data_IF_102680740168
#
_entry.id   IF_102680740168
#
_cell.length_a   1.000
_cell.length_b   1.000
_cell.length_c   1.000
_cell.angle_alpha   90.00
_cell.angle_beta   90.00
_cell.angle_gamma   90.00
#
_symmetry.space_group_name_H-M   'P 1'
#
loop_
_entity.id
_entity.type
_entity.pdbx_description
1 polymer ?
#
# COMPACT_ATOMS: atom_id res chain seq x y z
N UNK A 1 -11.79 20.50 -25.27
CA UNK A 1 -10.71 19.71 -25.60
C UNK A 1 -10.57 18.21 -25.91
N UNK A 2 -11.14 18.30 -27.10
CA UNK A 2 -11.10 17.01 -27.73
C UNK A 2 -9.49 16.35 -28.59
N UNK A 3 -8.97 15.74 -27.64
CA UNK A 3 -8.41 14.53 -28.48
C UNK A 3 -8.37 13.43 -28.02
N UNK A 4 -9.20 12.18 -28.65
CA UNK A 4 -9.77 11.13 -28.69
C UNK A 4 -8.58 10.77 -29.48
N UNK A 5 -7.77 9.78 -29.18
CA UNK A 5 -6.84 9.17 -29.62
C UNK A 5 -7.78 8.31 -30.18
N UNK A 6 -7.49 8.04 -31.88
CA UNK A 6 -8.56 7.03 -32.53
C UNK A 6 -7.31 5.97 -32.70
N UNK A 7 -7.59 5.21 -31.37
CA UNK A 7 -6.89 4.00 -31.38
C UNK A 7 -7.59 3.33 -32.38
N UNK A 8 -7.07 2.44 -33.29
CA UNK A 8 -7.83 1.35 -34.35
C UNK A 8 -8.02 0.20 -33.24
N UNK A 9 -9.09 -0.08 -32.55
CA UNK A 9 -9.66 -0.80 -31.52
C UNK A 9 -9.34 -3.02 -32.95
N UNK A 10 -8.34 -3.56 -32.07
CA UNK A 10 -8.62 -4.65 -32.90
C UNK A 10 -9.98 -5.15 -33.08
N UNK A 11 -10.11 -5.87 -34.22
CA UNK A 11 -11.32 -6.65 -34.41
C UNK A 11 -11.31 -7.66 -34.18
N UNK A 12 -12.20 -8.11 -32.92
CA UNK A 12 -12.26 -9.39 -32.56
C UNK A 12 -13.29 -10.11 -32.99
N UNK A 13 -14.52 -9.73 -33.14
CA UNK A 13 -15.91 -10.34 -34.04
C UNK A 13 -15.88 -9.54 -35.08
N UNK A 14 -16.90 -9.97 -36.26
CA UNK A 14 -17.67 -9.12 -37.13
C UNK A 14 -18.95 -8.46 -36.60
N UNK A 15 -19.20 -8.93 -35.35
CA UNK A 15 -19.96 -7.97 -34.85
C UNK A 15 -19.32 -6.76 -34.10
N UNK A 16 -19.71 -5.58 -34.07
CA UNK A 16 -18.83 -4.61 -33.49
C UNK A 16 -19.08 -4.70 -31.62
N UNK A 17 -20.36 -4.69 -31.42
CA UNK A 17 -20.66 -5.42 -29.94
C UNK A 17 -20.02 -6.06 -29.49
N UNK A 18 -20.27 -7.56 -29.66
CA UNK A 18 -19.34 -8.73 -29.85
C UNK A 18 -17.75 -7.91 -29.49
N UNK A 19 -17.74 -7.33 -30.64
CA UNK A 19 -16.05 -7.33 -30.68
C UNK A 19 -15.32 -6.64 -29.02
N UNK A 20 -16.10 -5.57 -29.01
CA UNK A 20 -16.34 -4.43 -28.04
C UNK A 20 -16.14 -5.44 -26.44
N UNK A 21 -16.84 -5.71 -26.50
CA UNK A 21 -17.37 -7.49 -25.42
C UNK A 21 -16.16 -8.10 -24.96
N UNK A 22 -15.61 -8.91 -26.35
CA UNK A 22 -14.47 -9.24 -26.36
C UNK A 22 -13.28 -8.57 -25.64
N UNK A 23 -13.07 -6.92 -26.01
CA UNK A 23 -11.98 -6.03 -25.79
C UNK A 23 -11.82 -6.24 -24.37
N UNK A 24 -13.29 -5.09 -23.68
CA UNK A 24 -13.47 -5.15 -22.68
C UNK A 24 -13.29 -6.57 -21.34
N UNK A 25 -13.72 -7.51 -22.10
CA UNK A 25 -13.38 -8.26 -21.04
C UNK A 25 -11.83 -9.09 -20.95
N UNK A 26 -10.66 -8.62 -21.79
CA UNK A 26 -9.48 -8.62 -21.80
C UNK A 26 -8.52 -7.27 -20.57
N UNK A 27 -9.49 -6.32 -21.23
CA UNK A 27 -9.03 -5.01 -20.23
C UNK A 27 -9.41 -5.24 -19.32
N UNK A 28 -10.87 -5.90 -18.74
CA UNK A 28 -11.17 -6.30 -16.63
C UNK A 28 -10.06 -7.08 -16.20
N UNK A 29 -9.61 -7.83 -17.15
CA UNK A 29 -8.41 -9.05 -16.47
C UNK A 29 -7.38 -8.50 -16.30
N UNK A 30 -7.10 -7.15 -17.36
CA UNK A 30 -5.77 -6.61 -16.88
C UNK A 30 -5.64 -6.18 -15.66
N UNK A 31 -6.81 -4.89 -15.54
CA UNK A 31 -7.14 -4.45 -14.52
C UNK A 31 -7.22 -4.93 -12.72
N UNK A 32 -7.80 -5.87 -12.82
CA UNK A 32 -7.82 -6.52 -11.56
C UNK A 32 -6.54 -7.35 -11.18
N UNK A 33 -5.61 -7.49 -12.70
CA UNK A 33 -4.30 -8.38 -12.06
C UNK A 33 -3.49 -7.01 -11.62
N UNK A 34 -3.34 -5.63 -12.04
CA UNK A 34 -3.08 -4.56 -11.67
C UNK A 34 -3.89 -4.03 -10.34
N UNK A 35 -4.59 -3.98 -9.65
CA UNK A 35 -5.14 -4.27 -8.52
C UNK A 35 -4.31 -4.93 -7.52
N UNK A 36 -4.55 -6.28 -8.22
CA UNK A 36 -3.80 -7.01 -7.53
C UNK A 36 -2.17 -7.04 -6.78
N UNK A 37 -1.53 -6.53 -7.96
CA UNK A 37 -0.12 -5.80 -7.89
C UNK A 37 0.43 -4.88 -6.90
N UNK A 38 -1.01 -3.78 -7.10
CA UNK A 38 -1.65 -2.63 -5.90
C UNK A 38 -1.32 -3.45 -4.22
N UNK A 39 -2.11 -4.55 -4.56
CA UNK A 39 -2.10 -5.30 -2.66
C UNK A 39 -3.15 -5.70 -2.48
N UNK A 40 -3.96 -5.94 -3.47
CA UNK A 40 -5.58 -5.99 -3.19
C UNK A 40 -5.62 -7.65 -3.17
N UNK A 41 -6.67 -8.22 -2.68
CA UNK A 41 -6.48 -9.83 -2.07
C UNK A 41 -7.17 -10.49 -3.96
N UNK A 42 -6.48 -11.31 -4.30
CA UNK A 42 -6.38 -12.23 -5.41
C UNK A 42 -8.32 -12.51 -5.36
N UNK A 43 -9.07 -13.40 -4.56
CA UNK A 43 -10.50 -13.83 -4.66
C UNK A 43 -10.88 -12.58 -4.44
N UNK A 44 -11.08 -11.38 -3.85
CA UNK A 44 -11.60 -10.30 -4.27
C UNK A 44 -11.57 -9.36 -5.73
N UNK A 45 -10.52 -9.35 -5.85
CA UNK A 45 -10.48 -8.64 -7.47
C UNK A 45 -10.84 -9.52 -8.21
N UNK A 46 -10.56 -10.82 -8.48
CA UNK A 46 -11.58 -11.85 -9.50
C UNK A 46 -12.67 -11.84 -9.42
N UNK A 47 -13.54 -12.00 -7.74
CA UNK A 47 -14.83 -11.73 -7.33
C UNK A 47 -15.87 -10.37 -8.08
N UNK A 48 -14.99 -9.14 -8.19
CA UNK A 48 -15.13 -8.27 -8.98
C UNK A 48 -15.21 -8.14 -10.39
N UNK A 49 -13.94 -8.68 -10.66
CA UNK A 49 -13.68 -9.07 -11.82
C UNK A 49 -15.13 -9.61 -12.81
N UNK A 50 -15.51 -10.76 -12.32
CA UNK A 50 -16.43 -12.07 -12.58
C UNK A 50 -18.00 -10.80 -13.13
N UNK A 51 -17.77 -10.21 -11.83
CA UNK A 51 -19.28 -9.81 -11.75
C UNK A 51 -19.23 -8.58 -12.65
N UNK A 52 -18.31 -7.78 -13.47
CA UNK A 52 -18.14 -6.92 -14.16
C UNK A 52 -18.30 -7.79 -15.74
N UNK A 53 -17.72 -8.62 -15.89
CA UNK A 53 -17.61 -9.86 -16.99
C UNK A 53 -19.05 -9.93 -17.06
N UNK A 54 -20.18 -10.33 -16.31
CA UNK A 54 -21.60 -10.74 -16.31
C UNK A 54 -22.37 -9.73 -16.60
N UNK A 55 -21.71 -8.26 -16.27
CA UNK A 55 -22.42 -6.95 -16.64
C UNK A 55 -22.31 -6.19 -18.21
N UNK A 56 -20.82 -6.47 -18.51
CA UNK A 56 -20.43 -6.30 -20.03
C UNK A 56 -21.06 -7.27 -20.78
N UNK A 57 -21.16 -8.59 -20.41
CA UNK A 57 -22.08 -9.64 -21.22
C UNK A 57 -23.44 -9.54 -21.33
N UNK A 58 -24.14 -8.67 -20.44
CA UNK A 58 -25.57 -8.12 -20.38
C UNK A 58 -25.94 -6.88 -21.15
N UNK A 59 -24.36 -6.25 -21.48
CA UNK A 59 -24.81 -4.87 -22.39
C UNK A 59 -25.21 -4.90 -23.71
N UNK A 60 -26.41 -4.09 -24.09
CA UNK A 60 -26.53 -4.11 -25.63
C UNK A 60 -26.52 -3.06 -26.10
N UNK A 61 -25.16 -2.09 -25.71
CA UNK A 61 -24.61 -1.15 -26.63
C UNK A 61 -23.28 -0.79 -26.23
N UNK A 62 -22.27 -0.35 -26.95
CA UNK A 62 -21.36 0.10 -27.20
C UNK A 62 -20.54 1.48 -25.94
N UNK A 63 -21.95 2.19 -25.54
CA UNK A 63 -22.14 3.59 -24.86
C UNK A 63 -22.21 2.41 -23.20
N UNK A 64 -22.70 1.61 -22.90
CA UNK A 64 -23.27 0.41 -21.81
C UNK A 64 -21.78 0.13 -21.52
N UNK A 65 -20.71 -0.56 -22.00
CA UNK A 65 -19.63 -1.02 -22.14
C UNK A 65 -18.59 -0.01 -21.63
N UNK A 66 -18.72 1.12 -22.37
CA UNK A 66 -17.54 2.22 -21.76
C UNK A 66 -18.02 2.70 -20.69
N UNK A 67 -19.15 2.88 -20.15
CA UNK A 67 -19.53 3.15 -18.56
C UNK A 67 -19.30 1.92 -17.79
N UNK A 68 -19.20 1.04 -18.34
CA UNK A 68 -19.04 -0.02 -17.50
C UNK A 68 -16.99 -0.28 -16.90
N UNK A 69 -16.51 -0.09 -18.20
CA UNK A 69 -15.06 0.19 -18.16
C UNK A 69 -14.39 0.97 -17.37
N UNK A 70 -15.18 2.50 -17.06
CA UNK A 70 -14.80 3.48 -16.44
C UNK A 70 -15.58 3.37 -14.65
N UNK A 71 -16.83 2.85 -14.33
CA UNK A 71 -16.98 2.09 -13.17
C UNK A 71 -15.67 0.90 -12.73
N UNK A 72 -15.58 0.18 -13.35
CA UNK A 72 -14.64 -1.10 -12.94
C UNK A 72 -13.05 -0.21 -12.77
N UNK A 73 -12.67 0.57 -13.43
CA UNK A 73 -11.63 1.08 -13.42
C UNK A 73 -11.10 2.18 -11.77
N UNK A 74 -13.18 3.09 -11.96
CA UNK A 74 -12.57 3.78 -10.62
C UNK A 74 -13.04 2.88 -9.35
N UNK A 75 -13.46 1.79 -9.58
CA UNK A 75 -13.76 0.81 -8.27
C UNK A 75 -12.35 0.04 -7.47
N UNK A 76 -11.83 -0.53 -8.90
CA UNK A 76 -10.56 -0.78 -8.35
C UNK A 76 -9.45 0.52 -7.77
N UNK A 77 -9.63 1.28 -8.63
CA UNK A 77 -8.64 2.33 -8.49
C UNK A 77 -8.83 3.05 -6.59
N UNK A 78 -10.27 3.25 -6.17
CA UNK A 78 -10.43 3.52 -5.10
C UNK A 78 -10.26 2.52 -4.20
N UNK A 79 -10.49 1.13 -4.13
CA UNK A 79 -9.81 -0.10 -3.55
C UNK A 79 -8.13 0.14 -2.62
N UNK A 80 -7.57 0.06 -4.18
CA UNK A 80 -6.14 -0.01 -4.14
C UNK A 80 -5.81 1.66 -3.75
N UNK A 81 -6.15 2.80 -3.83
CA UNK A 81 -6.14 3.66 -2.52
C UNK A 81 -6.25 3.59 -1.42
N UNK A 82 -7.28 2.97 -0.81
CA UNK A 82 -8.08 2.36 0.63
C UNK A 82 -6.92 1.60 1.22
N UNK A 83 -6.60 0.68 -0.01
CA UNK A 83 -5.48 -0.44 0.95
C UNK A 83 -4.13 0.72 1.72
N UNK A 84 -3.69 1.38 0.16
CA UNK A 84 -2.61 2.21 0.05
C UNK A 84 -2.74 3.52 1.91
N UNK A 85 -3.77 3.72 2.17
CA UNK A 85 -3.76 4.88 3.02
C UNK A 85 -3.84 4.24 4.36
N UNK A 86 -4.56 2.86 4.11
CA UNK A 86 -4.53 1.77 5.77
C UNK A 86 -3.46 1.64 6.12
N UNK A 87 -2.37 1.39 4.75
CA UNK A 87 -1.06 1.23 5.75
C UNK A 87 0.01 1.84 6.01
N UNK A 88 -0.39 2.91 5.16
CA UNK A 88 0.71 4.25 5.49
C UNK A 88 -0.23 4.49 7.15
N UNK A 89 -1.07 4.91 7.26
CA UNK A 89 -1.62 4.99 8.56
C UNK A 89 -1.44 4.13 9.67
N UNK A 90 -0.98 2.61 9.56
CA UNK A 90 -0.12 1.70 10.61
C UNK A 90 1.30 1.84 10.78
N UNK A 91 1.78 2.19 10.04
CA UNK A 91 3.27 2.60 9.71
C UNK A 91 3.72 3.87 10.70
N UNK A 92 2.80 4.91 10.58
CA UNK A 92 2.72 6.11 11.04
C UNK A 92 2.35 5.98 12.53
N UNK A 93 1.33 5.20 12.57
CA UNK A 93 1.19 4.67 14.40
C UNK A 93 2.01 3.65 14.69
N UNK A 94 2.98 2.82 14.24
CA UNK A 94 3.96 2.52 14.41
C UNK A 94 5.55 3.17 15.24
N UNK A 95 5.19 4.44 13.65
CA UNK A 95 6.77 4.91 14.45
C UNK A 95 6.16 6.05 15.79
N UNK A 96 5.14 6.58 15.89
CA UNK A 96 4.42 7.20 17.25
C UNK A 96 4.69 5.94 18.27
N UNK A 97 4.67 5.24 18.48
CA UNK A 97 4.80 4.38 19.61
C UNK A 97 6.22 4.10 19.51
N UNK A 98 6.81 3.74 18.79
CA UNK A 98 8.31 3.46 18.62
C UNK A 98 9.20 4.98 19.10
N UNK A 99 8.82 6.05 19.28
CA UNK A 99 9.33 7.44 19.28
C UNK A 99 8.75 7.60 20.49
N UNK A 100 7.56 7.33 21.09
CA UNK A 100 6.99 7.29 22.54
C UNK A 100 7.80 6.62 23.77
N UNK A 101 8.46 5.45 23.10
CA UNK A 101 9.80 4.31 23.65
C UNK A 101 10.48 4.36 23.58
N UNK A 102 11.04 5.48 23.00
CA UNK A 102 12.77 5.51 22.73
C UNK A 102 13.26 5.35 24.08
N UNK A 103 13.13 5.61 24.91
CA UNK A 103 13.90 6.07 26.60
C UNK A 103 13.97 4.44 26.82
N UNK A 104 13.65 3.69 26.29
CA UNK A 104 13.39 2.30 26.94
C UNK A 104 13.75 0.82 25.52
N UNK A 105 14.14 -0.19 26.05
CA UNK A 105 14.06 -1.60 25.07
C UNK A 105 12.94 -1.53 23.94
N UNK A 106 12.66 -1.05 22.31
CA UNK A 106 11.86 -1.27 21.85
C UNK A 106 11.92 -2.86 21.31
N UNK A 107 10.55 -3.57 21.71
CA UNK A 107 9.97 -5.02 21.02
C UNK A 107 9.44 -4.71 20.03
N UNK A 108 9.43 -5.14 19.09
CA UNK A 108 9.32 -5.37 17.50
C UNK A 108 7.32 -5.88 18.11
N UNK A 109 7.38 -6.90 18.60
CA UNK A 109 6.00 -7.62 18.83
C UNK A 109 4.98 -6.98 19.63
N UNK A 110 5.83 -5.86 20.53
CA UNK A 110 4.79 -5.01 20.90
C UNK A 110 4.34 -4.17 20.81
N UNK A 111 5.10 -3.40 19.47
CA UNK A 111 4.95 -2.36 18.67
C UNK A 111 3.77 -3.13 18.39
N UNK A 112 3.88 -4.25 17.63
CA UNK A 112 2.60 -4.60 16.38
C UNK A 112 1.38 -5.17 16.94
N UNK A 113 1.47 -5.39 18.75
CA UNK A 113 0.63 -5.67 19.53
C UNK A 113 -0.22 -4.64 19.89
N UNK A 114 -0.06 -3.45 19.98
CA UNK A 114 -0.79 -2.11 20.38
C UNK A 114 -1.18 -2.03 18.89
N UNK A 115 -0.92 -2.24 17.40
CA UNK A 115 -1.83 -1.84 16.54
C UNK A 115 -2.34 -3.10 15.70
N UNK A 116 -2.61 -4.24 16.49
CA UNK A 116 -3.36 -5.07 16.46
C UNK A 116 -3.15 -5.74 15.11
N UNK A 117 -1.21 -5.96 14.76
CA UNK A 117 -1.30 -6.97 13.35
C UNK A 117 -0.12 -7.90 13.80
N UNK A 118 0.58 -8.69 13.35
CA UNK A 118 1.58 -9.42 13.57
C UNK A 118 2.92 -8.66 13.27
N UNK A 119 3.94 -9.07 13.82
CA UNK A 119 5.51 -8.67 13.66
C UNK A 119 5.20 -8.96 12.38
N UNK A 120 5.78 -9.69 11.88
CA UNK A 120 6.40 -10.45 10.76
C UNK A 120 5.29 -9.25 9.78
N UNK A 121 3.88 -9.01 9.95
CA UNK A 121 3.55 -7.93 8.68
C UNK A 121 3.99 -6.40 9.15
N UNK A 122 4.14 -6.12 10.30
CA UNK A 122 4.66 -5.07 10.74
C UNK A 122 6.10 -4.82 9.83
N UNK A 123 6.99 -5.91 10.14
CA UNK A 123 8.31 -5.67 9.28
C UNK A 123 8.23 -5.88 7.96
N UNK A 124 7.28 -6.36 7.56
CA UNK A 124 7.47 -6.30 5.52
C UNK A 124 6.97 -4.79 5.48
N UNK A 125 5.75 -4.29 6.09
CA UNK A 125 4.70 -3.38 5.37
C UNK A 125 5.91 -1.79 6.28
N UNK A 126 6.28 -1.94 7.26
CA UNK A 126 7.44 -0.83 7.17
C UNK A 126 8.83 -0.79 6.87
N UNK A 127 9.24 -1.56 6.23
CA UNK A 127 10.48 -1.49 4.97
C UNK A 127 10.22 -1.49 3.63
N UNK A 128 8.76 -1.64 3.22
CA UNK A 128 8.24 -1.79 1.96
C UNK A 128 7.61 0.24 2.09
N UNK A 129 7.46 0.60 3.16
CA UNK A 129 6.99 2.32 3.27
C UNK A 129 8.40 3.16 3.56
N UNK A 130 8.94 2.61 4.34
CA UNK A 130 10.55 3.33 4.83
C UNK A 130 11.98 2.87 4.22
N UNK A 131 12.09 2.04 3.14
CA UNK A 131 12.91 1.55 2.97
C UNK A 131 14.01 0.53 3.76
N UNK A 132 13.86 0.91 4.89
CA UNK A 132 14.43 0.26 5.89
C UNK A 132 13.85 -0.61 7.24
N UNK A 133 14.52 -1.42 7.80
CA UNK A 133 14.01 -2.36 8.75
C UNK A 133 13.80 -1.25 9.83
N UNK A 134 12.49 -1.77 10.53
CA UNK A 134 11.87 -1.45 11.91
C UNK A 134 12.85 -1.45 12.78
N UNK A 135 14.09 -2.10 13.09
CA UNK A 135 15.59 -2.28 14.35
C UNK A 135 16.49 -0.99 13.49
N UNK A 136 16.17 -0.57 12.07
CA UNK A 136 17.33 0.13 11.42
C UNK A 136 16.51 1.92 11.58
N UNK A 137 15.81 1.79 11.80
CA UNK A 137 14.72 3.02 11.63
C UNK A 137 14.84 3.66 13.29
N UNK A 138 14.57 2.17 14.39
CA UNK A 138 14.81 2.94 15.94
C UNK A 138 16.21 3.43 16.39
N UNK A 139 17.59 2.30 15.57
CA UNK A 139 18.54 3.18 15.53
C UNK A 139 19.17 4.21 14.89
N UNK A 140 18.78 4.50 14.13
CA UNK A 140 18.59 5.83 13.18
C UNK A 140 17.91 7.47 14.28
N UNK A 141 16.71 6.77 14.80
CA UNK A 141 16.59 7.87 15.38
C UNK A 141 16.83 7.98 17.12
N UNK A 142 17.33 6.65 17.61
CA UNK A 142 18.21 6.80 18.66
C UNK A 142 19.32 7.92 18.60
N UNK A 143 19.94 7.59 17.24
CA UNK A 143 21.17 8.51 16.92
C UNK A 143 21.01 9.58 17.14
N UNK A 144 19.95 9.87 15.97
CA UNK A 144 19.67 11.49 15.98
C UNK A 144 19.40 12.57 17.11
N UNK A 145 18.40 11.47 17.97
CA UNK A 145 18.42 12.16 19.35
C UNK A 145 19.14 12.21 20.32
N UNK A 146 20.43 11.53 20.13
CA UNK A 146 21.38 11.61 21.27
C UNK A 146 22.65 12.53 20.72
N UNK A 147 22.39 12.87 19.15
CA UNK A 147 23.04 14.16 19.05
C UNK A 147 22.65 15.57 19.15
N UNK A 148 21.37 15.22 19.17
CA UNK A 148 20.52 17.06 19.94
C UNK A 148 20.72 17.09 20.94
N UNK A 149 20.41 15.90 22.05
CA UNK A 149 21.26 16.07 23.65
C UNK A 149 22.46 16.81 23.78
N UNK A 150 23.45 15.73 22.74
CA UNK A 150 24.67 15.89 22.95
C UNK A 150 25.28 17.83 22.23
N UNK A 151 24.06 18.45 21.33
CA UNK A 151 24.46 19.86 20.88
C UNK A 151 23.74 20.78 21.50
N UNK A 152 22.83 20.26 22.76
CA UNK A 152 21.79 21.16 23.27
C UNK A 152 21.53 21.15 24.37
N UNK A 153 22.11 20.16 24.94
CA UNK A 153 21.72 19.61 26.67
C UNK A 153 23.36 19.61 27.11
N UNK A 154 23.31 19.53 28.46
CA UNK A 154 24.00 18.95 29.24
C UNK A 154 24.65 17.81 30.00
N UNK A 155 23.72 16.84 29.05
CA UNK A 155 23.97 15.42 29.52
C UNK A 155 25.41 15.03 29.09
N UNK A 156 26.19 14.06 29.68
CA UNK A 156 27.25 13.40 29.13
C UNK A 156 26.62 12.26 28.44
N UNK A 157 27.87 12.01 27.45
CA UNK A 157 27.99 11.13 25.91
C UNK A 157 27.25 9.35 27.09
N UNK A 158 27.94 9.48 28.35
CA UNK A 158 27.21 8.30 29.18
C UNK A 158 26.21 8.20 29.87
N UNK A 159 25.63 9.54 30.11
CA UNK A 159 23.83 9.82 30.71
C UNK A 159 23.55 9.61 29.47
N UNK A 160 23.48 10.08 28.19
CA UNK A 160 22.84 9.45 27.01
C UNK A 160 22.34 8.75 26.56
N UNK A 161 24.18 7.88 26.50
CA UNK A 161 23.95 6.19 26.28
C UNK A 161 22.98 5.49 27.08
N UNK A 162 22.85 5.51 28.69
CA UNK A 162 22.40 5.05 29.24
C UNK A 162 20.74 4.76 29.36
N UNK A 163 20.19 6.57 28.93
CA UNK A 163 18.74 7.11 28.30
C UNK A 163 18.63 6.19 27.29
N UNK A 164 19.23 6.04 26.19
CA UNK A 164 18.62 5.49 24.99
C UNK A 164 18.74 4.18 25.14
N UNK A 165 19.42 3.21 26.21
CA UNK A 165 19.67 2.04 26.41
C UNK A 165 20.40 1.44 25.48
N UNK A 166 21.41 2.16 24.77
CA UNK A 166 23.08 1.64 24.16
C UNK A 166 23.57 0.63 25.02
N UNK A 167 23.60 -0.61 24.59
CA UNK A 167 24.75 -1.13 25.48
C UNK A 167 25.79 -0.90 25.50
N UNK A 168 26.83 -0.55 26.36
CA UNK A 168 28.37 -0.11 26.45
C UNK A 168 28.63 -1.57 26.11
N UNK A 169 29.60 -1.75 24.82
CA UNK A 169 30.61 -2.93 24.45
C UNK A 169 31.68 -2.71 25.81
N UNK A 170 31.86 -3.31 26.82
CA UNK A 170 33.14 -3.55 27.55
C UNK A 170 33.65 -4.25 26.90
#
# INVERSE_FOLDING_TARGET
LKEVVEGEYAVLSKDSLRSMKNLEIVALAIVARAAIDGGMNPEEAFSINDSYILRVDAAATIEQIGALDYEAKLEYATLVHNLKEHRNTLVEEAKRIIFRDMHKKIIIKDVAGEIHITPEYLSALFKRAEGITVNDYIMREKVRLSENLLMYSRYSMREISYYFGFCSQS
#
